data_IF_703740830402
#
_entry.id   IF_703740830402
#
_cell.length_a   1.000
_cell.length_b   1.000
_cell.length_c   1.000
_cell.angle_alpha   90.00
_cell.angle_beta   90.00
_cell.angle_gamma   90.00
#
_symmetry.space_group_name_H-M   'P 1'
#
loop_
_entity.id
_entity.type
_entity.pdbx_description
1 polymer ?
#
# COMPACT_ATOMS: atom_id res chain seq x y z
N UNK A 1 7.36 15.40 10.88
CA UNK A 1 6.91 15.15 11.62
C UNK A 1 6.68 13.68 12.68
N UNK A 2 6.75 13.25 13.67
CA UNK A 2 6.76 12.17 14.09
C UNK A 2 5.40 11.61 14.09
N UNK A 3 5.02 10.41 13.71
CA UNK A 3 4.33 9.98 13.19
C UNK A 3 4.10 8.89 14.82
N UNK A 4 2.96 9.11 15.36
CA UNK A 4 2.25 7.70 16.49
C UNK A 4 2.02 6.80 15.67
N UNK A 5 1.83 5.60 16.59
CA UNK A 5 1.38 4.20 16.19
C UNK A 5 0.22 4.37 15.35
N UNK A 6 -0.89 4.84 16.17
CA UNK A 6 -2.02 5.32 15.53
C UNK A 6 -2.26 5.95 13.78
N UNK A 7 -1.08 6.61 13.75
CA UNK A 7 -1.22 7.28 12.47
C UNK A 7 -0.51 6.31 11.49
N UNK A 8 0.57 5.71 11.85
CA UNK A 8 1.19 4.57 10.96
C UNK A 8 0.16 3.30 10.79
N UNK A 9 -0.63 3.00 11.87
CA UNK A 9 -1.62 1.53 11.63
C UNK A 9 -2.94 2.42 10.01
N UNK A 10 -3.33 3.45 10.77
CA UNK A 10 -4.53 4.46 9.66
C UNK A 10 -3.92 4.13 8.45
N UNK A 11 -2.33 4.78 8.16
CA UNK A 11 -1.52 4.64 6.93
C UNK A 11 -1.54 3.50 6.06
N UNK A 12 -1.40 2.56 7.00
CA UNK A 12 -1.72 0.93 6.75
C UNK A 12 -2.91 0.43 5.93
N UNK A 13 -3.90 0.56 6.99
CA UNK A 13 -5.07 0.44 6.58
C UNK A 13 -5.80 1.52 5.25
N UNK A 14 -5.35 2.10 5.33
CA UNK A 14 -5.34 3.53 3.88
C UNK A 14 -4.63 2.76 2.43
N UNK A 15 -3.07 2.20 2.90
CA UNK A 15 -2.54 1.79 1.65
C UNK A 15 -3.26 0.36 1.40
N UNK A 16 -3.75 -0.37 2.50
CA UNK A 16 -4.54 -1.91 1.94
C UNK A 16 -5.85 -1.65 1.51
N UNK A 17 -6.50 -0.87 1.68
CA UNK A 17 -7.62 -0.22 0.87
C UNK A 17 -7.37 0.26 -0.72
N UNK A 18 -6.72 0.85 -0.91
CA UNK A 18 -6.02 1.72 -2.09
C UNK A 18 -5.25 0.47 -2.92
N UNK A 19 -4.47 -0.48 -2.65
CA UNK A 19 -4.19 -1.61 -3.17
C UNK A 19 -5.28 -2.37 -3.62
N UNK A 20 -6.29 -2.88 -2.84
CA UNK A 20 -7.43 -3.52 -3.51
C UNK A 20 -8.15 -2.74 -4.38
N UNK A 21 -8.32 -1.77 -4.32
CA UNK A 21 -9.22 -0.78 -5.18
C UNK A 21 -8.20 -0.69 -6.71
N UNK A 22 -6.96 -0.65 -6.78
CA UNK A 22 -5.98 -0.97 -7.79
C UNK A 22 -6.38 -2.31 -8.36
N UNK A 23 -5.84 -3.31 -7.55
CA UNK A 23 -6.03 -4.84 -7.76
C UNK A 23 -7.48 -4.97 -8.98
N UNK A 24 -8.81 -3.95 -8.21
CA UNK A 24 -9.84 -4.35 -9.02
C UNK A 24 -10.14 -3.52 -10.35
N UNK A 25 -9.56 -2.35 -10.54
CA UNK A 25 -9.10 -1.97 -11.91
C UNK A 25 -8.23 -2.60 -12.62
N UNK A 26 -7.19 -3.19 -11.75
CA UNK A 26 -6.34 -4.20 -13.20
C UNK A 26 -7.28 -5.24 -13.57
N UNK A 27 -7.89 -5.68 -12.74
CA UNK A 27 -8.91 -6.70 -13.41
C UNK A 27 -10.45 -6.49 -14.10
N UNK A 28 -10.15 -5.15 -14.42
CA UNK A 28 -11.09 -4.66 -15.44
C UNK A 28 -10.69 -4.90 -17.31
N UNK A 29 -11.56 -5.62 -18.17
CA UNK A 29 -11.26 -5.58 -19.65
C UNK A 29 -10.64 -4.24 -20.25
N UNK A 30 -10.72 -3.24 -19.88
CA UNK A 30 -11.45 -1.94 -20.62
C UNK A 30 -9.70 -1.15 -20.30
N UNK A 31 -8.68 -1.62 -19.45
CA UNK A 31 -7.77 -0.95 -19.01
C UNK A 31 -6.75 -1.43 -20.22
N UNK A 32 -5.88 -0.45 -20.35
CA UNK A 32 -4.74 -0.71 -21.64
C UNK A 32 -3.60 -1.27 -21.09
N UNK A 33 -2.98 -1.38 -21.73
CA UNK A 33 -1.58 -2.62 -21.29
C UNK A 33 -0.56 -1.12 -20.88
N UNK A 34 -0.30 0.44 -21.14
CA UNK A 34 0.47 1.29 -20.50
C UNK A 34 -0.14 1.82 -18.98
N UNK A 35 -1.26 1.44 -19.44
CA UNK A 35 -2.62 1.80 -17.50
C UNK A 35 -2.30 0.40 -16.40
N UNK A 36 -2.19 -0.47 -17.37
CA UNK A 36 -2.07 -1.75 -16.31
C UNK A 36 -0.26 -1.65 -16.03
N UNK A 37 0.26 -1.35 -16.57
CA UNK A 37 1.90 -1.60 -16.17
C UNK A 37 2.23 -0.27 -15.09
N UNK A 38 1.73 1.00 -15.84
CA UNK A 38 1.84 1.78 -14.51
C UNK A 38 0.97 1.24 -12.78
N UNK A 39 0.05 0.83 -13.08
CA UNK A 39 -1.08 0.68 -12.12
C UNK A 39 -0.69 -0.14 -11.29
N UNK A 40 0.11 -1.70 -11.87
CA UNK A 40 1.04 -2.96 -11.55
C UNK A 40 1.62 -1.98 -10.33
N UNK A 41 2.86 -1.30 -11.08
CA UNK A 41 3.95 -0.45 -10.68
C UNK A 41 4.03 0.16 -9.22
N UNK A 42 2.51 0.63 -9.54
CA UNK A 42 1.91 1.66 -7.77
C UNK A 42 1.42 0.24 -7.19
N UNK A 43 1.23 -0.61 -7.35
CA UNK A 43 0.46 -1.69 -6.66
C UNK A 43 1.83 -2.14 -5.78
N UNK A 44 3.15 -2.49 -6.57
CA UNK A 44 4.29 -2.46 -5.77
C UNK A 44 5.08 -1.67 -5.10
N UNK A 45 5.04 -0.70 -5.29
CA UNK A 45 5.26 0.74 -4.80
C UNK A 45 4.69 0.18 -3.11
N UNK A 46 3.36 0.61 -3.38
CA UNK A 46 2.31 0.42 -1.91
C UNK A 46 2.88 -0.72 -0.82
N UNK A 47 2.90 -2.05 -1.41
CA UNK A 47 2.96 -3.18 -1.22
C UNK A 47 4.07 -2.91 -0.17
N UNK A 48 5.45 -2.51 -0.75
CA UNK A 48 6.66 -2.50 0.36
C UNK A 48 6.52 -1.22 0.94
N UNK A 49 5.99 -0.23 1.02
CA UNK A 49 5.66 0.70 2.25
C UNK A 49 5.22 0.68 3.24
N UNK A 50 3.83 -0.29 2.86
CA UNK A 50 3.29 -0.85 3.32
C UNK A 50 3.47 -1.94 4.34
N UNK A 51 4.66 -2.78 3.95
CA UNK A 51 5.41 -4.09 4.53
C UNK A 51 6.16 -3.12 5.43
N UNK A 52 7.12 -1.97 4.74
CA UNK A 52 8.33 -1.15 5.83
C UNK A 52 7.59 -0.45 7.34
N UNK A 53 6.38 0.05 6.91
CA UNK A 53 5.27 0.17 7.56
C UNK A 53 4.84 -0.32 8.89
N UNK A 54 4.46 -1.59 8.48
CA UNK A 54 4.25 -3.00 9.49
C UNK A 54 5.50 -3.13 10.44
N UNK A 55 6.39 -3.33 9.89
CA UNK A 55 7.42 -3.70 10.52
C UNK A 55 8.26 -2.81 11.37
N UNK A 56 7.84 -1.11 11.36
CA UNK A 56 8.36 -0.07 11.88
C UNK A 56 7.39 0.11 13.06
N UNK A 57 5.90 -0.73 12.97
CA UNK A 57 5.44 -0.98 14.33
C UNK A 57 5.96 -2.24 14.71
N UNK A 58 6.41 -2.84 14.55
CA UNK A 58 6.76 -4.24 15.07
C UNK A 58 7.93 -4.18 15.64
N UNK A 59 9.04 -3.60 15.16
CA UNK A 59 9.84 -2.93 16.10
C UNK A 59 10.01 -1.67 17.03
N UNK A 60 8.95 -1.50 17.29
CA UNK A 60 8.47 -0.71 18.08
C UNK A 60 8.19 -1.61 19.37
N UNK A 61 7.53 -2.21 19.08
CA UNK A 61 7.08 -3.73 19.91
C UNK A 61 8.08 -4.64 20.68
N UNK A 62 9.08 -4.40 20.69
CA UNK A 62 10.49 -5.43 21.02
C UNK A 62 11.40 -4.95 21.24
N UNK A 63 10.92 -3.51 22.18
CA UNK A 63 11.82 -2.83 22.94
C UNK A 63 11.41 -2.39 24.05
#
# INVERSE_FOLDING_TARGET
MKLSFKDIQFIIEAIDNLIKTYEERLNREDINEDDTSALGNDCMFLEALRNDLAKSLENNYSK
#
